data_IF_959373931574
#
_entry.id   IF_959373931574
#
_cell.length_a   1.000
_cell.length_b   1.000
_cell.length_c   1.000
_cell.angle_alpha   90.00
_cell.angle_beta   90.00
_cell.angle_gamma   90.00
#
_symmetry.space_group_name_H-M   'P 1'
#
loop_
_entity.id
_entity.type
_entity.pdbx_description
1 polymer ?
#
# COMPACT_ATOMS: atom_id res chain seq x y z
N UNK A 1 26.19 4.39 -2.36
CA UNK A 1 24.98 4.46 -1.11
C UNK A 1 23.89 5.15 -1.35
N UNK A 2 22.97 4.12 -1.36
CA UNK A 2 21.56 5.10 -2.37
C UNK A 2 21.27 5.42 -1.44
N UNK A 3 20.36 7.25 -1.18
CA UNK A 3 20.05 8.20 -0.49
C UNK A 3 18.93 7.77 0.72
N UNK A 4 19.23 7.94 1.90
CA UNK A 4 17.90 7.27 2.76
C UNK A 4 16.97 7.87 2.53
N UNK A 5 15.60 6.74 2.14
CA UNK A 5 14.30 7.28 2.48
C UNK A 5 13.36 7.07 3.43
N UNK A 6 12.75 8.44 4.11
CA UNK A 6 12.46 8.39 5.36
C UNK A 6 10.78 7.63 5.25
N UNK A 7 10.37 7.19 6.11
CA UNK A 7 9.03 6.52 6.46
C UNK A 7 8.07 7.45 7.09
N UNK A 8 7.04 7.44 6.78
CA UNK A 8 5.97 8.34 7.67
C UNK A 8 5.17 7.37 8.37
N UNK A 9 4.78 7.15 9.75
CA UNK A 9 3.43 6.08 9.90
C UNK A 9 2.83 7.02 10.70
N UNK A 10 1.57 6.93 10.43
CA UNK A 10 0.12 7.00 10.58
C UNK A 10 -0.50 6.31 11.54
N UNK A 11 -0.73 6.20 13.20
CA UNK A 11 -1.49 5.10 13.54
C UNK A 11 -3.24 5.40 12.74
N UNK A 12 -4.09 4.74 13.04
CA UNK A 12 -5.57 5.21 12.77
C UNK A 12 -5.92 4.58 13.76
N UNK A 13 -7.52 4.64 14.33
CA UNK A 13 -8.36 4.29 15.46
C UNK A 13 -8.83 2.74 14.76
N UNK A 14 -8.53 2.17 13.61
CA UNK A 14 -9.40 1.20 12.58
C UNK A 14 -8.88 0.06 13.26
N UNK A 15 -9.85 -1.37 13.67
CA UNK A 15 -9.62 -2.22 14.51
C UNK A 15 -9.60 -3.11 13.55
N UNK A 16 -9.64 -2.94 13.06
CA UNK A 16 -9.55 -4.17 11.36
C UNK A 16 -8.80 -4.43 10.37
N UNK A 17 -8.20 -4.92 9.97
CA UNK A 17 -7.18 -5.07 8.62
C UNK A 17 -7.71 -4.55 7.47
N UNK A 18 -8.77 -5.28 6.87
CA UNK A 18 -9.59 -4.60 5.66
C UNK A 18 -10.27 -3.17 5.86
N UNK A 19 -10.31 -2.37 6.83
CA UNK A 19 -11.04 -1.15 6.95
C UNK A 19 -9.62 -0.01 6.73
N UNK A 20 -8.07 -0.65 7.20
CA UNK A 20 -7.30 0.14 7.05
C UNK A 20 -6.85 0.26 5.59
N UNK A 21 -7.27 -1.36 5.24
CA UNK A 21 -6.85 -1.37 3.90
C UNK A 21 -7.50 -0.38 2.73
N UNK A 22 -8.75 -0.42 3.16
CA UNK A 22 -9.98 0.62 2.76
C UNK A 22 -9.77 1.81 2.48
N UNK A 23 -9.13 2.39 3.84
CA UNK A 23 -8.73 3.65 3.94
C UNK A 23 -7.11 4.02 3.15
N UNK A 24 -6.24 2.69 3.17
CA UNK A 24 -5.13 3.06 2.77
C UNK A 24 -5.54 3.00 0.30
N UNK A 25 -6.69 2.27 0.21
CA UNK A 25 -6.73 2.22 -1.41
C UNK A 25 -7.85 4.45 -1.41
N UNK A 26 -8.44 4.70 -0.60
CA UNK A 26 -9.01 5.89 -0.55
C UNK A 26 -8.02 7.32 -0.59
N UNK A 27 -6.84 6.59 0.31
CA UNK A 27 -5.59 7.86 0.59
C UNK A 27 -5.22 8.21 -1.18
N UNK A 28 -4.79 6.58 -1.56
CA UNK A 28 -4.06 6.53 -2.78
C UNK A 28 -4.77 7.35 -3.97
N UNK A 29 -6.26 6.97 -3.99
CA UNK A 29 -6.78 7.73 -4.93
C UNK A 29 -7.31 9.39 -4.94
N UNK A 30 -7.19 9.57 -3.77
CA UNK A 30 -7.31 11.48 -2.99
C UNK A 30 -5.86 11.77 -3.16
N UNK A 31 -4.95 11.36 -2.96
CA UNK A 31 -3.81 11.77 -2.77
C UNK A 31 -2.61 11.38 -4.28
N UNK A 32 -3.48 11.11 -5.05
CA UNK A 32 -2.22 10.53 -6.30
C UNK A 32 -1.84 11.42 -7.06
N UNK A 33 -2.10 13.20 -6.76
CA UNK A 33 -1.36 14.17 -7.21
C UNK A 33 0.19 14.38 -6.08
N UNK A 34 0.01 13.82 -5.05
CA UNK A 34 1.47 13.38 -4.18
C UNK A 34 2.50 12.95 -4.54
N UNK A 35 3.62 12.54 -5.43
CA UNK A 35 4.68 12.29 -6.44
C UNK A 35 5.21 12.03 -4.83
N UNK A 36 5.53 12.62 -4.11
CA UNK A 36 6.57 11.59 -2.59
C UNK A 36 5.79 10.56 -2.60
N UNK A 37 4.91 10.33 -2.46
CA UNK A 37 3.96 9.29 -1.89
C UNK A 37 4.37 8.26 -2.54
N UNK A 38 4.74 7.10 -2.39
CA UNK A 38 4.53 5.89 -3.45
C UNK A 38 3.70 4.90 -2.14
N UNK A 39 2.43 5.36 -2.99
CA UNK A 39 1.42 3.89 -2.55
C UNK A 39 1.73 2.48 -2.79
N UNK A 40 2.06 2.37 -3.88
CA UNK A 40 2.63 0.85 -4.24
C UNK A 40 3.40 0.44 -2.84
N UNK A 41 4.26 0.89 -2.24
CA UNK A 41 5.33 0.38 -1.48
C UNK A 41 4.45 0.66 0.38
N UNK A 42 2.55 0.72 0.63
CA UNK A 42 2.16 0.94 1.84
C UNK A 42 2.02 -0.40 2.19
N UNK A 43 2.71 -0.31 3.15
CA UNK A 43 2.42 -1.59 4.27
C UNK A 43 1.48 -1.22 5.59
N UNK A 44 0.63 -2.39 5.85
CA UNK A 44 -0.10 -2.36 7.41
C UNK A 44 0.77 -2.84 8.28
N UNK A 45 0.30 -2.73 9.38
CA UNK A 45 1.10 -3.92 10.63
C UNK A 45 0.08 -3.44 11.97
N UNK A 46 -0.35 -4.54 12.85
CA UNK A 46 -0.75 -4.13 14.08
C UNK A 46 0.51 -3.12 15.07
N UNK A 47 -0.22 -2.45 16.03
CA UNK A 47 0.38 -1.13 16.35
C UNK A 47 1.34 -1.44 17.16
N UNK A 48 1.24 -2.68 18.06
CA UNK A 48 2.15 -3.68 18.71
C UNK A 48 3.10 -4.33 17.99
N UNK A 49 2.99 -4.48 16.82
CA UNK A 49 3.62 -5.58 15.61
C UNK A 49 4.55 -4.55 14.56
N UNK A 50 4.71 -3.60 14.78
CA UNK A 50 5.00 -2.85 13.48
C UNK A 50 6.01 -3.59 12.88
N UNK A 51 6.98 -4.99 13.21
CA UNK A 51 8.33 -5.45 12.57
C UNK A 51 6.83 -5.84 11.50
N UNK A 52 5.92 -6.74 11.61
CA UNK A 52 5.18 -7.28 10.55
C UNK A 52 3.93 -6.52 9.51
N UNK A 53 4.73 -6.26 8.83
CA UNK A 53 4.05 -5.63 7.68
C UNK A 53 3.58 -5.91 6.63
N UNK A 54 2.63 -6.15 6.10
CA UNK A 54 1.50 -6.75 5.46
C UNK A 54 1.34 -5.43 4.23
N UNK A 55 1.60 -5.86 3.00
CA UNK A 55 1.17 -5.24 1.59
C UNK A 55 -0.24 -4.96 1.53
N UNK A 56 -0.32 -3.63 0.93
CA UNK A 56 -1.85 -3.53 0.25
C UNK A 56 -2.15 -3.73 -0.67
N UNK A 57 -0.99 -3.50 -1.53
CA UNK A 57 -1.57 -3.93 -3.03
C UNK A 57 -0.68 -4.90 -3.48
N UNK A 58 -1.44 -6.32 -4.39
CA UNK A 58 -0.92 -7.19 -4.61
C UNK A 58 1.15 -6.75 -5.48
N UNK A 59 1.67 -7.38 -5.31
CA UNK A 59 3.26 -6.57 -6.00
C UNK A 59 3.56 -7.72 -7.43
N UNK A 60 2.44 -8.07 -8.01
CA UNK A 60 2.51 -8.71 -9.32
C UNK A 60 2.64 -7.53 -10.65
N UNK A 61 4.16 -7.67 -11.00
CA UNK A 61 4.86 -7.09 -11.99
C UNK A 61 4.08 -7.16 -13.60
N UNK A 62 3.20 -6.43 -13.84
CA UNK A 62 2.66 -5.93 -15.60
C UNK A 62 3.50 -6.17 -16.54
N UNK A 63 3.28 -6.42 -17.41
CA UNK A 63 3.74 -6.40 -19.12
C UNK A 63 3.73 -4.83 -19.22
N UNK A 64 4.71 -4.28 -18.80
CA UNK A 64 5.05 -2.30 -18.54
C UNK A 64 5.09 -2.37 -17.29
N UNK A 65 6.24 -1.75 -16.97
CA UNK A 65 7.02 -1.21 -15.61
C UNK A 65 6.14 -0.88 -14.65
N UNK A 66 4.79 -1.64 -14.86
CA UNK A 66 3.76 -1.33 -13.13
C UNK A 66 3.87 -2.33 -12.63
N UNK A 67 3.00 -2.53 -11.02
CA UNK A 67 2.63 -3.32 -10.80
C UNK A 67 1.19 -3.53 -10.51
N UNK A 68 0.44 -4.07 -10.12
CA UNK A 68 -1.15 -4.31 -10.02
C UNK A 68 -1.63 -3.69 -9.28
N UNK A 69 -2.38 -2.50 -9.99
CA UNK A 69 -3.27 -1.84 -8.98
C UNK A 69 -4.14 -2.35 -8.49
N UNK A 70 -4.41 -3.71 -8.09
CA UNK A 70 -5.58 -4.50 -7.09
C UNK A 70 -4.94 -4.63 -5.57
N UNK A 71 -5.94 -4.91 -4.38
CA UNK A 71 -5.53 -5.49 -3.34
C UNK A 71 -4.80 -6.53 -3.47
N UNK A 72 -3.73 -6.92 -1.99
CA UNK A 72 -3.11 -8.33 -1.71
C UNK A 72 -4.41 -9.50 -2.09
N UNK A 73 -3.77 -10.18 -2.54
CA UNK A 73 -4.55 -11.60 -2.66
C UNK A 73 -5.95 -11.72 -3.23
N UNK A 74 -5.99 -10.59 -3.95
CA UNK A 74 -7.39 -10.23 -5.26
C UNK A 74 -7.94 -11.47 -5.86
N UNK A 75 -8.72 -12.21 -6.24
CA UNK A 75 -9.45 -12.66 -7.22
C UNK A 75 -9.40 -12.37 -8.73
N UNK A 76 -8.88 -13.32 -9.84
CA UNK A 76 -8.84 -12.70 -10.97
C UNK A 76 -7.47 -12.36 -11.39
N UNK A 77 -7.37 -11.81 -12.53
CA UNK A 77 -6.12 -10.83 -13.57
C UNK A 77 -5.69 -10.18 -12.78
N UNK A 78 -4.46 -10.08 -12.74
CA UNK A 78 -3.70 -8.49 -12.09
C UNK A 78 -3.94 -7.48 -13.00
N UNK A 79 -3.94 -6.57 -13.20
CA UNK A 79 -4.58 -5.17 -13.73
C UNK A 79 -3.50 -4.31 -13.38
N UNK A 80 -3.33 -2.97 -14.20
CA UNK A 80 -2.76 -2.46 -13.97
C UNK A 80 -4.01 -0.97 -13.21
N UNK A 81 -3.05 -0.28 -12.23
CA UNK A 81 -4.04 0.98 -11.63
C UNK A 81 -4.89 1.93 -11.90
#
# INVERSE_FOLDING_TARGET
MTEPHWIIHLPTTLRRVDDAAALAMALRHSLGHVLAIDFGETTLSEEDRQFLRTRVWCDARLDGTGRCGRPVDHDGQCLAP
#
